data_IF_010387459047
#
_entry.id   IF_010387459047
#
_cell.length_a   1.000
_cell.length_b   1.000
_cell.length_c   1.000
_cell.angle_alpha   90.00
_cell.angle_beta   90.00
_cell.angle_gamma   90.00
#
_symmetry.space_group_name_H-M   'P 1'
#
loop_
_entity.id
_entity.type
_entity.pdbx_description
1 polymer ?
#
# COMPACT_ATOMS: atom_id res chain seq x y z
N UNK A 1 -47.29 10.38 7.71
CA UNK A 1 -46.40 10.44 7.11
C UNK A 1 -46.07 8.80 6.71
N UNK A 2 -46.50 8.78 5.48
CA UNK A 2 -46.44 7.59 4.56
C UNK A 2 -45.06 6.90 4.53
N UNK A 3 -45.04 6.10 4.80
CA UNK A 3 -43.46 4.92 4.74
C UNK A 3 -43.03 5.06 3.45
N UNK A 4 -41.71 5.42 3.14
CA UNK A 4 -41.05 5.19 1.34
C UNK A 4 -41.52 4.19 0.70
N UNK A 5 -41.87 2.93 1.63
CA UNK A 5 -42.05 1.74 0.81
C UNK A 5 -43.85 1.66 0.25
N UNK A 6 -44.49 2.39 1.30
CA UNK A 6 -45.96 2.49 0.64
C UNK A 6 -45.99 3.38 -0.14
N UNK A 7 -45.08 4.33 -0.62
CA UNK A 7 -44.78 5.57 -1.99
C UNK A 7 -44.41 4.76 -3.14
N UNK A 8 -43.12 3.60 -2.31
CA UNK A 8 -42.87 3.09 -4.06
C UNK A 8 -44.12 2.22 -4.69
N UNK A 9 -44.66 1.48 -3.61
CA UNK A 9 -45.61 0.34 -4.36
C UNK A 9 -46.61 0.74 -4.88
N UNK A 10 -47.21 2.35 -4.12
CA UNK A 10 -48.03 2.87 -5.39
C UNK A 10 -47.37 3.16 -6.41
N UNK A 11 -46.37 3.72 -6.71
CA UNK A 11 -45.24 4.26 -7.71
C UNK A 11 -45.56 2.91 -9.31
N UNK A 12 -45.11 1.76 -7.95
CA UNK A 12 -45.25 0.42 -8.82
C UNK A 12 -46.61 0.09 -9.61
N UNK A 13 -47.37 -0.06 -9.05
CA UNK A 13 -48.82 -0.25 -9.46
C UNK A 13 -49.25 0.73 -10.61
N UNK A 14 -49.28 2.01 -10.23
CA UNK A 14 -50.31 2.76 -10.70
C UNK A 14 -49.39 3.37 -12.25
N UNK A 15 -47.70 3.42 -12.35
CA UNK A 15 -47.19 3.82 -13.79
C UNK A 15 -46.77 2.97 -14.12
N UNK A 16 -46.81 2.95 -15.93
CA UNK A 16 -45.96 1.74 -16.56
C UNK A 16 -44.49 1.88 -17.00
N UNK A 17 -44.44 3.80 -16.68
CA UNK A 17 -43.15 4.04 -17.05
C UNK A 17 -42.36 4.02 -15.78
N UNK A 18 -42.69 3.75 -14.56
CA UNK A 18 -42.05 3.52 -13.51
C UNK A 18 -41.05 2.25 -13.93
N UNK A 19 -41.66 1.12 -13.92
CA UNK A 19 -40.81 -0.05 -14.33
C UNK A 19 -39.81 -0.26 -15.51
N UNK A 20 -40.11 0.54 -16.22
CA UNK A 20 -38.89 1.00 -17.44
C UNK A 20 -37.75 1.97 -16.71
N UNK A 21 -38.34 3.09 -16.27
CA UNK A 21 -36.97 3.96 -15.33
C UNK A 21 -36.30 3.05 -14.18
N UNK A 22 -36.88 2.28 -13.47
CA UNK A 22 -36.27 1.31 -12.60
C UNK A 22 -35.34 0.46 -13.37
N UNK A 23 -35.82 -0.88 -14.40
CA UNK A 23 -35.33 -1.36 -15.00
C UNK A 23 -34.10 -0.78 -15.54
N UNK A 24 -33.77 0.53 -16.48
CA UNK A 24 -33.04 1.47 -16.88
C UNK A 24 -31.76 1.77 -16.08
N UNK A 25 -32.25 2.28 -14.56
CA UNK A 25 -31.30 2.21 -13.34
C UNK A 25 -30.50 1.22 -12.67
N UNK A 26 -31.56 -0.05 -12.85
CA UNK A 26 -30.44 -1.22 -12.58
C UNK A 26 -29.66 -1.58 -13.47
N UNK A 27 -29.43 -1.49 -14.72
CA UNK A 27 -29.43 -2.12 -16.39
C UNK A 27 -27.96 -0.67 -16.04
N UNK A 28 -27.91 0.31 -15.59
CA UNK A 28 -27.16 1.38 -15.39
C UNK A 28 -26.03 1.66 -15.05
N UNK A 29 -26.56 0.56 -13.40
CA UNK A 29 -25.77 0.38 -12.04
C UNK A 29 -24.87 -0.63 -12.61
N UNK A 30 -25.03 -1.95 -13.23
CA UNK A 30 -24.56 -3.16 -13.42
C UNK A 30 -23.45 -3.04 -14.39
N UNK A 31 -23.97 -2.19 -15.43
CA UNK A 31 -23.04 -1.39 -16.83
C UNK A 31 -21.90 -1.06 -16.17
N UNK A 32 -22.17 0.58 -15.12
CA UNK A 32 -21.07 1.26 -14.37
C UNK A 32 -20.28 0.27 -13.69
N UNK A 33 -20.82 -0.82 -12.65
CA UNK A 33 -19.62 -1.56 -12.04
C UNK A 33 -19.15 -2.86 -12.73
N UNK A 34 -19.72 -3.44 -13.87
CA UNK A 34 -18.97 -4.03 -14.69
C UNK A 34 -17.80 -3.20 -15.52
N UNK A 35 -18.31 -2.31 -16.19
CA UNK A 35 -16.84 -1.64 -16.87
C UNK A 35 -16.04 -0.85 -16.11
N UNK A 36 -16.57 0.03 -14.37
CA UNK A 36 -15.59 -0.12 -13.24
C UNK A 36 -14.42 -1.19 -13.08
N UNK A 37 -14.64 -2.78 -13.03
CA UNK A 37 -14.38 -3.39 -12.94
C UNK A 37 -13.23 -4.30 -14.21
N UNK A 38 -13.69 -3.85 -15.07
CA UNK A 38 -12.74 -4.05 -16.63
C UNK A 38 -11.67 -2.80 -16.68
N UNK A 39 -11.98 -1.42 -16.07
CA UNK A 39 -11.19 -1.08 -16.35
C UNK A 39 -10.27 -1.13 -15.06
N UNK A 40 -10.40 -1.09 -14.24
CA UNK A 40 -9.23 -2.00 -13.23
C UNK A 40 -8.61 -3.17 -13.60
N UNK A 41 -9.16 -3.52 -13.78
CA UNK A 41 -8.38 -5.15 -14.19
C UNK A 41 -7.53 -4.80 -15.45
N UNK A 42 -7.92 -3.90 -16.76
CA UNK A 42 -7.24 -3.49 -17.68
C UNK A 42 -5.91 -2.89 -17.24
N UNK A 43 -5.99 -1.67 -16.04
CA UNK A 43 -5.09 -0.89 -16.01
C UNK A 43 -3.95 -1.87 -15.12
N UNK A 44 -4.33 -2.62 -14.54
CA UNK A 44 -3.65 -3.35 -13.97
C UNK A 44 -2.26 -4.42 -14.73
N UNK A 45 -3.27 -4.71 -16.10
CA UNK A 45 -2.53 -5.58 -16.70
C UNK A 45 -1.49 -4.54 -17.57
N UNK A 46 -1.76 -3.45 -17.97
CA UNK A 46 -0.95 -2.06 -18.15
C UNK A 46 0.02 -2.33 -17.58
N UNK A 47 -0.07 -1.74 -16.16
CA UNK A 47 0.72 -1.99 -15.01
C UNK A 47 1.72 -3.18 -15.13
N UNK A 48 1.12 -4.17 -14.90
CA UNK A 48 1.83 -5.38 -14.94
C UNK A 48 3.08 -5.88 -16.75
N UNK A 49 2.51 -4.71 -18.11
CA UNK A 49 2.95 -5.28 -18.68
C UNK A 49 3.86 -3.94 -19.24
N UNK A 50 3.82 -3.06 -18.31
CA UNK A 50 4.85 -2.01 -18.42
C UNK A 50 5.57 -2.25 -17.41
N UNK A 51 5.38 -3.37 -15.88
CA UNK A 51 6.35 -3.55 -15.37
C UNK A 51 7.05 -4.99 -16.02
N UNK A 52 6.85 -5.66 -16.81
CA UNK A 52 8.08 -6.74 -17.17
C UNK A 52 8.29 -6.31 -18.75
N UNK A 53 7.91 -5.94 -19.79
CA UNK A 53 8.44 -5.14 -20.56
C UNK A 53 9.17 -4.05 -21.22
N UNK A 54 9.48 -3.09 -19.97
CA UNK A 54 10.36 -1.95 -20.05
C UNK A 54 11.38 -2.75 -19.63
N UNK A 55 12.58 -3.03 -20.04
CA UNK A 55 13.83 -2.78 -19.78
C UNK A 55 14.31 -1.75 -18.70
N UNK A 56 14.28 -0.96 -18.69
CA UNK A 56 14.98 -0.32 -17.47
C UNK A 56 13.99 -0.92 -16.21
N UNK A 57 12.64 -0.63 -15.93
CA UNK A 57 11.98 -1.54 -15.11
C UNK A 57 12.26 -2.41 -14.63
N UNK A 58 12.47 -4.17 -15.69
CA UNK A 58 12.69 -4.98 -15.50
C UNK A 58 14.38 -5.14 -14.63
N UNK A 59 15.10 -4.19 -15.22
CA UNK A 59 16.42 -3.98 -14.82
C UNK A 59 16.55 -3.74 -13.54
N UNK A 60 15.94 -2.48 -13.29
CA UNK A 60 16.07 -2.04 -11.95
C UNK A 60 15.26 -3.00 -10.52
N UNK A 61 14.34 -3.82 -11.32
CA UNK A 61 14.13 -4.79 -10.31
C UNK A 61 14.95 -5.93 -10.32
N UNK A 62 15.56 -6.37 -11.01
CA UNK A 62 16.69 -7.22 -10.93
C UNK A 62 17.87 -6.89 -10.54
N UNK A 63 18.27 -5.46 -10.41
CA UNK A 63 19.36 -4.86 -9.49
C UNK A 63 19.13 -4.78 -8.33
N UNK A 64 17.80 -4.58 -7.71
CA UNK A 64 17.45 -4.54 -6.42
C UNK A 64 17.43 -5.45 -5.78
N UNK A 65 16.58 -6.37 -6.86
CA UNK A 65 16.92 -8.13 -5.99
C UNK A 65 18.02 -8.63 -5.86
N UNK A 66 19.17 -8.63 -6.62
CA UNK A 66 20.65 -8.73 -6.63
C UNK A 66 21.13 -8.30 -5.33
N UNK A 67 21.17 -6.74 -5.12
CA UNK A 67 21.79 -6.64 -4.25
C UNK A 67 20.96 -6.81 -2.59
N UNK A 68 19.66 -7.47 -2.39
CA UNK A 68 18.65 -8.10 -1.23
C UNK A 68 19.20 -9.64 -1.42
N UNK A 69 19.79 -10.18 -2.31
CA UNK A 69 20.12 -11.50 -2.43
C UNK A 69 22.59 -11.42 -2.00
N UNK A 70 22.60 -10.51 -2.30
CA UNK A 70 24.08 -10.38 -2.77
C UNK A 70 24.77 -10.70 -0.72
N UNK A 71 24.01 -10.60 0.05
CA UNK A 71 24.49 -10.44 1.17
C UNK A 71 24.47 -11.60 2.33
N UNK A 72 25.41 -11.72 3.16
CA UNK A 72 25.35 -13.42 4.02
C UNK A 72 24.37 -13.01 5.05
N UNK A 73 24.28 -11.71 5.50
CA UNK A 73 23.38 -11.67 6.67
C UNK A 73 22.84 -10.47 6.89
N UNK A 74 21.82 -10.50 7.65
CA UNK A 74 20.93 -9.67 7.82
C UNK A 74 21.23 -7.98 8.34
N UNK A 75 22.38 -8.12 8.91
CA UNK A 75 22.81 -7.10 9.31
C UNK A 75 23.76 -6.12 8.23
N UNK A 76 24.86 -7.10 7.56
CA UNK A 76 25.46 -6.73 6.32
C UNK A 76 24.81 -6.00 5.61
N UNK A 77 23.06 -6.40 5.42
CA UNK A 77 22.47 -5.82 4.41
C UNK A 77 22.38 -4.51 4.75
N UNK A 78 21.43 -4.50 6.44
CA UNK A 78 20.95 -3.19 7.09
C UNK A 78 21.53 -2.02 6.59
N UNK A 79 23.23 -1.91 7.15
CA UNK A 79 24.49 -1.48 6.93
C UNK A 79 24.79 -0.85 5.09
N UNK A 80 24.75 -1.73 4.37
CA UNK A 80 24.82 -1.27 3.04
C UNK A 80 23.84 -0.85 2.53
N UNK A 81 22.47 -0.88 3.12
CA UNK A 81 21.38 0.27 2.80
C UNK A 81 21.11 1.71 3.40
N UNK A 82 21.64 1.39 4.56
CA UNK A 82 22.08 2.79 5.34
C UNK A 82 22.27 3.46 4.91
N UNK A 83 24.01 3.11 4.59
CA UNK A 83 24.77 3.31 3.49
C UNK A 83 24.19 4.48 2.03
N UNK A 84 23.87 3.46 1.08
CA UNK A 84 22.99 4.01 0.11
C UNK A 84 21.77 4.95 0.52
N UNK A 85 21.59 4.90 1.33
CA UNK A 85 20.07 5.76 1.71
C UNK A 85 21.32 6.97 2.32
N UNK A 86 21.90 7.09 2.65
CA UNK A 86 22.95 8.61 3.32
C UNK A 86 23.16 9.50 2.11
N UNK A 87 24.00 8.69 1.50
CA UNK A 87 24.63 9.22 0.43
C UNK A 87 23.67 9.83 -0.57
N UNK A 88 22.16 9.52 -0.58
CA UNK A 88 21.47 10.26 -1.75
C UNK A 88 21.79 10.26 -2.83
N UNK A 89 22.60 9.74 -3.28
CA UNK A 89 22.53 9.32 -4.97
C UNK A 89 23.82 10.36 -5.29
N UNK A 90 24.81 10.76 -4.28
CA UNK A 90 26.20 11.30 -4.31
C UNK A 90 27.04 10.54 -5.16
N UNK A 91 27.47 11.04 -5.86
CA UNK A 91 28.85 10.24 -6.74
C UNK A 91 29.79 9.79 -5.97
N UNK A 92 29.50 8.35 -5.50
CA UNK A 92 30.81 7.24 -5.55
C UNK A 92 30.62 6.29 -6.31
N UNK A 93 31.76 5.31 -6.00
CA UNK A 93 32.05 4.17 -6.87
C UNK A 93 30.73 3.30 -7.29
N UNK A 94 30.15 2.83 -6.54
CA UNK A 94 28.96 1.94 -6.48
C UNK A 94 27.55 2.28 -5.79
N UNK A 95 27.65 3.84 -4.74
CA UNK A 95 26.21 4.03 -4.19
C UNK A 95 25.13 5.33 -5.00
N UNK A 96 25.95 5.51 -5.91
CA UNK A 96 24.68 6.52 -7.02
C UNK A 96 24.00 5.54 -7.88
N UNK A 97 25.11 4.43 -8.55
CA UNK A 97 23.23 3.19 -9.29
C UNK A 97 22.63 2.42 -8.66
N UNK A 98 23.10 2.06 -6.99
CA UNK A 98 22.33 1.11 -6.16
C UNK A 98 21.18 2.42 -6.21
N UNK A 99 21.33 3.65 -5.72
CA UNK A 99 20.73 4.39 -4.60
C UNK A 99 19.12 4.88 -6.01
N UNK A 100 19.68 5.41 -7.27
CA UNK A 100 18.53 5.40 -8.19
C UNK A 100 17.70 4.20 -8.15
N UNK A 101 18.68 2.94 -8.65
CA UNK A 101 17.54 1.30 -8.69
C UNK A 101 16.31 1.19 -7.35
N UNK A 102 17.12 1.34 -6.41
CA UNK A 102 16.11 1.50 -5.06
C UNK A 102 15.13 2.51 -4.91
N UNK A 103 15.45 3.50 -5.71
CA UNK A 103 14.70 4.72 -5.64
C UNK A 103 13.31 4.59 -6.63
N UNK A 104 13.97 3.71 -8.04
CA UNK A 104 12.95 3.75 -8.36
C UNK A 104 11.89 2.47 -8.94
N UNK A 105 12.40 1.47 -8.35
CA UNK A 105 11.59 0.49 -7.81
C UNK A 105 10.98 0.65 -6.97
N UNK A 106 10.85 1.40 -5.48
CA UNK A 106 10.21 1.53 -4.74
C UNK A 106 8.83 3.02 -5.09
N UNK A 107 9.22 3.65 -6.28
CA UNK A 107 8.21 4.82 -6.40
C UNK A 107 7.09 4.06 -7.53
N UNK A 108 7.89 2.70 -8.28
CA UNK A 108 7.08 2.90 -9.26
C UNK A 108 5.81 1.77 -8.84
N UNK A 109 6.49 0.98 -7.03
CA UNK A 109 5.51 0.60 -6.35
C UNK A 109 4.78 1.15 -5.32
N UNK A 110 5.05 2.55 -5.19
CA UNK A 110 4.48 3.50 -4.54
C UNK A 110 3.57 3.97 -5.39
N UNK A 111 3.40 4.37 -6.74
CA UNK A 111 2.67 4.26 -7.66
C UNK A 111 1.34 3.70 -7.62
N UNK A 112 1.92 1.98 -7.56
CA UNK A 112 1.26 1.02 -7.86
C UNK A 112 0.12 1.11 -6.71
N UNK A 113 1.00 1.09 -5.33
CA UNK A 113 -0.42 0.66 -4.16
C UNK A 113 -0.74 2.12 -4.20
N UNK A 114 -0.53 3.96 -4.78
CA UNK A 114 -1.30 4.36 -4.64
C UNK A 114 -2.94 3.88 -5.66
N UNK A 115 -2.46 3.94 -6.70
CA UNK A 115 -3.70 3.12 -7.72
C UNK A 115 -4.48 1.74 -7.24
N UNK A 116 -3.78 0.64 -6.26
CA UNK A 116 -4.75 0.10 -5.41
C UNK A 116 -5.68 1.05 -4.27
N UNK A 117 -5.04 1.95 -3.81
CA UNK A 117 -5.74 2.52 -2.34
C UNK A 117 -6.97 3.32 -3.02
N UNK A 118 -6.50 3.93 -4.38
CA UNK A 118 -7.66 4.71 -5.11
C UNK A 118 -9.16 3.76 -5.60
N UNK A 119 -8.75 2.15 -6.17
CA UNK A 119 -9.52 1.19 -6.59
C UNK A 119 -9.07 1.67 -7.94
N UNK A 120 -8.25 1.96 -8.52
CA UNK A 120 -7.82 2.35 -9.75
C UNK A 120 -7.48 0.83 -10.30
N UNK A 121 -6.63 0.26 -9.75
CA UNK A 121 -5.85 -1.07 -9.79
C UNK A 121 -7.01 -2.33 -9.37
N UNK A 122 -6.78 -3.72 -9.83
CA UNK A 122 -7.68 -4.73 -8.76
C UNK A 122 -6.32 -5.18 -8.41
N UNK A 123 -6.66 -4.97 -6.83
CA UNK A 123 -5.66 -5.52 -6.02
C UNK A 123 -5.44 -6.72 -5.84
N UNK A 124 -6.72 -7.94 -6.20
CA UNK A 124 -6.63 -9.29 -6.39
C UNK A 124 -5.85 -9.97 -6.88
N UNK A 125 -5.97 -9.31 -8.34
CA UNK A 125 -4.97 -9.27 -9.55
C UNK A 125 -3.52 -9.18 -9.02
N UNK A 126 -3.31 -7.97 -8.98
CA UNK A 126 -1.66 -7.69 -8.59
C UNK A 126 -1.21 -8.56 -7.16
N UNK A 127 -2.22 -8.68 -6.38
CA UNK A 127 -1.51 -9.76 -5.07
C UNK A 127 -1.28 -10.98 -5.76
N UNK A 128 -2.03 -11.78 -6.51
CA UNK A 128 -1.39 -13.13 -6.88
C UNK A 128 -0.11 -12.93 -7.48
N UNK A 129 -0.16 -12.08 -8.23
CA UNK A 129 1.61 -11.74 -8.90
C UNK A 129 1.99 -11.78 -8.27
N UNK A 130 2.32 -10.68 -7.66
CA UNK A 130 3.59 -10.27 -6.91
C UNK A 130 3.36 -9.94 -5.51
N UNK A 131 2.58 -10.86 -4.94
CA UNK A 131 2.69 -10.45 -3.30
C UNK A 131 4.12 -11.24 -2.88
N UNK A 132 4.95 -12.13 -3.16
CA UNK A 132 5.78 -12.51 -2.81
C UNK A 132 7.31 -11.46 -2.94
N UNK A 133 7.11 -10.99 -4.46
CA UNK A 133 8.17 -10.18 -4.34
C UNK A 133 8.05 -8.95 -3.48
N UNK A 134 6.84 -8.28 -3.84
CA UNK A 134 6.86 -7.13 -2.94
C UNK A 134 7.05 -7.07 -1.80
N UNK A 135 6.35 -8.28 -0.99
CA UNK A 135 6.46 -8.44 0.66
C UNK A 135 8.20 -8.47 0.68
N UNK A 136 8.66 -9.19 0.30
CA UNK A 136 9.88 -9.16 0.61
C UNK A 136 10.90 -8.66 0.35
N UNK A 137 10.75 -7.87 -1.07
CA UNK A 137 11.69 -6.85 -1.34
C UNK A 137 11.51 -5.44 -0.17
N UNK A 138 10.32 -5.13 0.17
CA UNK A 138 9.91 -3.81 0.78
C UNK A 138 10.54 -4.14 2.26
N UNK A 139 9.88 -5.92 2.84
CA UNK A 139 10.05 -5.81 4.28
C UNK A 139 12.19 -5.56 4.13
N UNK A 140 12.98 -6.41 3.36
CA UNK A 140 14.15 -6.34 3.75
C UNK A 140 14.39 -4.19 3.52
N UNK A 141 14.09 -4.00 2.34
CA UNK A 141 13.87 -2.59 2.42
C UNK A 141 13.62 -1.38 3.60
N UNK A 142 13.30 -2.05 4.09
CA UNK A 142 12.86 -1.08 5.27
C UNK A 142 14.05 -0.56 5.86
N UNK A 143 15.45 -0.56 6.24
CA UNK A 143 16.82 -0.12 6.73
C UNK A 143 16.62 1.08 5.69
N UNK A 144 16.70 1.47 4.57
CA UNK A 144 16.30 2.07 3.66
C UNK A 144 15.39 3.25 3.72
N UNK A 145 14.08 2.51 3.56
CA UNK A 145 12.69 3.33 3.82
C UNK A 145 12.76 4.17 5.05
N UNK A 146 12.65 3.70 6.12
CA UNK A 146 13.22 4.30 7.52
C UNK A 146 14.26 5.36 7.43
N UNK A 147 15.04 5.38 6.83
CA UNK A 147 16.62 6.80 6.81
C UNK A 147 15.72 7.50 5.59
N UNK A 148 15.40 7.28 4.36
CA UNK A 148 14.60 8.15 3.68
C UNK A 148 13.24 9.33 4.14
N UNK A 149 13.01 8.34 4.79
CA UNK A 149 11.70 9.00 6.29
C UNK A 149 11.81 10.12 6.96
N UNK A 150 13.42 10.15 7.34
CA UNK A 150 14.12 10.90 8.45
C UNK A 150 13.81 12.52 8.09
N UNK A 151 13.48 13.35 9.56
CA UNK A 151 13.12 14.50 9.63
C UNK A 151 11.94 14.93 8.44
N UNK A 152 11.83 16.07 7.47
CA UNK A 152 11.03 16.30 7.20
C UNK A 152 10.05 15.42 5.87
N UNK A 153 10.81 14.40 5.65
CA UNK A 153 10.15 13.33 4.22
C UNK A 153 9.23 12.52 5.42
N UNK A 154 8.70 12.42 6.17
CA UNK A 154 8.02 11.56 6.67
C UNK A 154 7.13 10.44 6.07
N UNK A 155 6.64 11.21 4.98
CA UNK A 155 5.36 10.41 3.81
C UNK A 155 6.23 9.77 2.91
N UNK A 156 7.40 10.05 2.69
CA UNK A 156 8.00 9.00 1.65
C UNK A 156 7.86 7.26 1.77
N UNK A 157 7.55 6.30 0.60
CA UNK A 157 7.19 5.35 0.49
C UNK A 157 5.77 4.74 1.83
N UNK A 158 5.05 5.52 2.01
CA UNK A 158 4.05 5.11 2.97
C UNK A 158 3.25 4.56 2.29
N UNK A 159 2.65 4.26 0.93
CA UNK A 159 1.78 3.68 0.31
C UNK A 159 2.53 2.49 0.31
N UNK A 160 3.55 2.26 -0.35
CA UNK A 160 4.18 0.92 -0.34
C UNK A 160 4.55 0.42 0.50
N UNK A 161 4.51 0.72 1.65
CA UNK A 161 4.85 0.37 2.93
C UNK A 161 3.78 -0.38 3.34
N UNK A 162 2.50 0.64 3.45
CA UNK A 162 1.39 -0.21 3.64
C UNK A 162 0.67 -1.40 2.59
N UNK A 163 0.84 -1.36 1.74
CA UNK A 163 0.48 -2.18 0.69
C UNK A 163 1.25 -3.75 1.14
N UNK A 164 2.77 -3.19 1.14
CA UNK A 164 3.33 -4.49 1.61
C UNK A 164 3.46 -4.98 2.94
N UNK A 165 2.82 -4.32 3.67
CA UNK A 165 2.22 -4.94 5.47
C UNK A 165 1.23 -5.80 4.77
N UNK A 166 0.29 -4.89 4.55
CA UNK A 166 -1.29 -5.44 4.04
C UNK A 166 -0.90 -7.37 3.58
N UNK A 167 0.18 -7.41 2.17
CA UNK A 167 -0.60 -8.50 1.44
C UNK A 167 0.56 -9.06 2.38
N UNK A 168 1.66 -8.94 3.21
CA UNK A 168 2.21 -9.47 4.61
C UNK A 168 1.64 -10.09 5.29
N UNK A 169 0.67 -9.24 5.94
CA UNK A 169 -0.63 -10.20 6.71
C UNK A 169 -1.91 -11.05 6.56
N UNK A 170 -1.72 -10.65 4.49
CA UNK A 170 -3.04 -11.69 4.25
C UNK A 170 -1.96 -12.66 4.10
N UNK A 171 -0.84 -12.91 3.70
CA UNK A 171 -0.35 -14.62 3.82
C UNK A 171 0.23 -15.20 4.68
N UNK A 172 0.34 -14.27 5.88
CA UNK A 172 0.47 -15.24 7.08
C UNK A 172 -1.30 -15.64 7.27
N UNK A 173 -2.11 -14.82 7.13
CA UNK A 173 -3.43 -15.72 7.26
C UNK A 173 -3.81 -16.81 6.32
N UNK A 174 -3.32 -16.61 5.23
CA UNK A 174 -3.10 -17.84 4.37
C UNK A 174 -2.37 -19.10 4.82
N UNK A 175 -1.44 -18.98 5.30
CA UNK A 175 -0.58 -20.10 5.94
C UNK A 175 -1.18 -20.53 7.11
N UNK A 176 -1.93 -19.73 8.08
CA UNK A 176 -2.43 -20.09 9.43
C UNK A 176 -1.41 -19.81 10.22
N UNK A 177 -0.45 -18.63 10.20
CA UNK A 177 0.54 -18.19 10.96
C UNK A 177 -0.14 -16.68 11.39
N UNK A 178 1.08 -16.18 12.91
CA UNK A 178 0.17 -15.60 13.25
C UNK A 178 2.02 -14.14 12.83
N UNK A 179 0.69 -12.82 12.51
CA UNK A 179 1.86 -11.76 11.80
C UNK A 179 2.60 -11.53 12.92
N UNK A 180 3.94 -10.60 12.71
CA UNK A 180 4.88 -10.41 13.56
C UNK A 180 3.65 -9.23 14.29
N UNK A 181 3.81 -9.08 15.63
CA UNK A 181 2.84 -7.87 16.37
C UNK A 181 3.06 -6.73 16.13
N UNK A 182 4.67 -5.94 15.25
CA UNK A 182 5.33 -4.88 15.25
C UNK A 182 4.76 -4.85 13.89
N UNK A 183 4.77 -5.52 12.76
CA UNK A 183 3.96 -5.44 11.41
C UNK A 183 2.69 -4.88 11.53
N UNK A 184 1.88 -5.84 12.25
CA UNK A 184 0.56 -5.44 12.46
C UNK A 184 0.11 -3.98 12.75
N UNK A 185 1.09 -3.75 14.10
CA UNK A 185 0.97 -2.15 14.64
C UNK A 185 1.24 -0.84 13.52
N UNK A 186 2.42 -1.61 12.79
CA UNK A 186 2.68 -0.50 11.87
C UNK A 186 1.62 -0.07 10.49
N UNK A 187 0.63 -1.50 10.23
CA UNK A 187 -0.52 -1.44 9.44
C UNK A 187 -1.40 -1.12 10.22
N UNK A 188 -1.68 -1.24 11.39
CA UNK A 188 -2.55 -0.35 11.72
C UNK A 188 -2.89 0.92 11.65
N UNK A 189 -1.75 1.83 12.21
CA UNK A 189 -1.32 2.83 12.30
C UNK A 189 -1.39 3.90 10.85
N UNK A 190 -0.44 2.98 9.59
CA UNK A 190 -0.96 3.69 8.44
C UNK A 190 -2.32 3.58 7.85
N UNK A 191 -2.85 2.56 8.04
CA UNK A 191 -4.47 2.02 7.38
C UNK A 191 -5.31 3.88 8.40
N UNK A 192 -4.73 3.63 9.47
CA UNK A 192 -5.64 4.91 10.29
C UNK A 192 -5.26 5.94 9.61
N UNK A 193 -3.90 6.11 9.48
CA UNK A 193 -3.48 7.48 8.91
C UNK A 193 -4.34 7.86 7.73
N UNK A 194 -4.10 6.64 6.45
CA UNK A 194 -4.21 6.86 5.11
C UNK A 194 -6.02 7.52 5.25
N UNK A 195 -6.68 6.71 6.19
CA UNK A 195 -7.96 6.73 5.60
C UNK A 195 -8.56 8.19 7.01
N UNK A 196 -7.85 8.61 7.64
CA UNK A 196 -7.78 10.32 7.74
C UNK A 196 -7.51 11.50 6.85
N UNK A 197 -6.60 10.93 5.87
CA UNK A 197 -5.96 12.20 5.66
C UNK A 197 -6.68 12.00 4.03
N UNK A 198 -7.17 10.76 3.81
CA UNK A 198 -7.47 10.56 2.42
C UNK A 198 -9.21 10.37 2.28
N UNK A 199 -9.96 10.04 3.58
CA UNK A 199 -10.98 10.29 2.97
C UNK A 199 -12.03 10.94 2.51
N UNK A 200 -13.06 10.91 1.71
CA UNK A 200 -13.87 11.74 1.06
C UNK A 200 -14.09 13.16 1.79
N UNK A 201 -14.18 14.32 1.05
CA UNK A 201 -15.25 15.22 1.41
C UNK A 201 -15.78 15.63 2.40
N UNK A 202 -16.91 14.74 2.47
CA UNK A 202 -17.78 14.71 3.58
C UNK A 202 -17.52 14.22 4.89
N UNK A 203 -16.74 12.84 4.93
CA UNK A 203 -16.10 12.86 5.88
C UNK A 203 -15.52 13.10 7.04
N UNK A 204 -14.52 14.62 7.05
CA UNK A 204 -13.28 15.06 7.00
C UNK A 204 -14.25 15.75 8.19
N UNK A 205 -15.84 16.46 8.28
CA UNK A 205 -16.51 16.89 9.07
C UNK A 205 -16.86 16.04 10.49
N UNK A 206 -17.34 14.92 9.91
CA UNK A 206 -17.40 13.71 10.79
C UNK A 206 -16.19 13.20 11.36
N UNK A 207 -15.21 13.24 11.06
CA UNK A 207 -13.89 13.25 11.98
C UNK A 207 -13.41 14.05 12.46
N UNK A 208 -13.54 15.42 12.13
CA UNK A 208 -13.16 16.74 12.73
C UNK A 208 -13.68 16.70 14.05
N UNK A 209 -15.23 16.19 14.14
CA UNK A 209 -16.05 16.10 15.54
C UNK A 209 -15.61 14.93 16.19
N UNK A 210 -15.34 13.81 15.90
CA UNK A 210 -15.09 13.08 16.25
C UNK A 210 -13.57 12.80 17.16
N UNK A 211 -13.09 13.37 16.32
CA UNK A 211 -11.88 13.82 16.74
C UNK A 211 -11.83 14.83 18.02
N UNK A 212 -12.22 15.55 18.03
CA UNK A 212 -12.56 17.05 18.80
C UNK A 212 -12.77 16.08 20.67
N UNK A 213 -14.19 14.66 20.14
CA UNK A 213 -14.86 14.03 21.32
C UNK A 213 -13.70 12.96 21.89
N UNK A 214 -12.90 12.15 21.13
CA UNK A 214 -12.73 11.15 21.51
C UNK A 214 -11.11 11.14 21.68
N UNK A 215 -10.59 12.48 21.71
CA UNK A 215 -9.18 12.20 21.61
C UNK A 215 -7.74 11.43 20.92
N UNK A 216 -8.46 11.43 19.52
CA UNK A 216 -7.67 10.67 19.10
C UNK A 216 -6.14 10.56 18.74
N UNK A 217 -5.43 10.00 18.17
CA UNK A 217 -4.03 10.30 17.93
C UNK A 217 -3.95 11.22 16.32
N UNK A 218 -3.23 12.21 16.53
CA UNK A 218 -2.91 12.59 15.25
C UNK A 218 -2.34 12.21 14.32
N UNK A 219 -2.72 12.32 12.83
CA UNK A 219 -1.97 11.72 12.10
C UNK A 219 -0.32 12.00 11.83
N UNK A 220 0.40 12.87 12.47
CA UNK A 220 1.35 13.09 12.53
C UNK A 220 1.96 11.71 13.55
N UNK A 221 1.35 11.67 14.85
CA UNK A 221 1.24 10.55 15.91
C UNK A 221 1.24 9.08 14.99
N UNK A 222 0.28 8.54 14.08
CA UNK A 222 0.50 7.70 13.82
C UNK A 222 1.30 7.28 12.46
N UNK A 223 1.86 8.01 12.12
CA UNK A 223 3.54 7.94 11.45
C UNK A 223 4.65 7.99 11.96
N UNK A 224 4.54 8.47 13.60
CA UNK A 224 5.41 8.50 14.23
C UNK A 224 5.80 6.98 14.86
N UNK A 225 4.69 5.97 15.09
CA UNK A 225 4.01 4.91 15.59
C UNK A 225 4.37 3.64 14.64
N UNK A 226 3.83 4.08 12.97
CA UNK A 226 4.23 3.17 12.22
C UNK A 226 5.58 2.91 12.14
N UNK A 227 6.22 4.30 11.84
CA UNK A 227 8.11 4.27 12.03
C UNK A 227 8.57 3.93 12.97
N UNK A 228 8.46 3.88 14.44
CA UNK A 228 8.94 3.39 15.80
C UNK A 228 8.71 1.82 15.40
N UNK A 229 7.45 1.19 15.51
CA UNK A 229 6.93 -0.06 15.19
C UNK A 229 8.44 -1.20 14.12
N UNK A 230 8.08 -0.44 12.70
CA UNK A 230 9.41 -0.83 11.51
C UNK A 230 10.59 -0.56 12.32
N UNK A 231 10.94 0.31 13.10
CA UNK A 231 12.35 0.57 13.39
C UNK A 231 12.31 -1.30 14.24
N UNK A 232 11.73 -1.02 15.44
CA UNK A 232 11.75 -2.09 16.45
C UNK A 232 11.59 -3.28 15.74
N UNK A 233 10.61 -3.51 14.59
CA UNK A 233 10.85 -4.74 13.72
C UNK A 233 12.35 -5.34 13.30
N UNK A 234 13.03 -3.92 12.46
CA UNK A 234 14.28 -4.16 12.16
C UNK A 234 15.18 -4.49 12.88
N UNK A 235 15.57 -3.86 13.84
CA UNK A 235 16.47 -4.35 14.84
C UNK A 235 16.30 -5.52 15.44
N UNK A 236 15.07 -6.12 15.75
CA UNK A 236 14.63 -7.57 15.86
C UNK A 236 15.33 -8.19 15.01
N UNK A 237 15.04 -8.07 13.52
CA UNK A 237 15.46 -8.89 12.68
C UNK A 237 16.98 -9.16 12.37
N UNK A 238 17.71 -8.48 12.98
CA UNK A 238 19.03 -7.90 12.54
C UNK A 238 19.92 -8.64 14.35
N UNK A 239 18.85 -8.88 15.05
CA UNK A 239 19.92 -9.64 16.04
C UNK A 239 20.68 -11.08 16.05
N UNK A 240 21.85 -10.98 15.69
CA UNK A 240 22.36 -12.80 15.70
C UNK A 240 21.69 -13.16 16.72
N UNK A 241 21.26 -14.64 15.41
CA UNK A 241 20.71 -15.82 16.54
C UNK A 241 21.43 -15.93 17.63
N UNK A 242 21.05 -16.61 18.80
CA UNK A 242 22.20 -16.40 19.41
C UNK A 242 22.13 -18.42 19.30
N UNK A 243 23.32 -18.59 19.30
CA UNK A 243 23.53 -20.17 18.91
C UNK A 243 23.15 -20.38 20.19
N UNK A 244 21.94 -21.28 20.85
CA UNK A 244 22.07 -22.45 21.79
C UNK A 244 22.05 -23.92 21.19
#
# INVERSE_FOLDING_TARGET
>A
MESLISQLIRLWDNYPVFYVAFSALVVAVLNLQASSRTSKVKNSLDFETSYKHKDHIKKVSDDVLKILKSTASNTELTEKLFKIAILEGREDETGNADYLNINDFLNEWERCANGIYYGVYDEKFLYGTYASTVTVAVTKLLPFILIRQSGVRERVYIKICWLALRWHIQREKEKGTICHPKLLRAYDALSIHHHRIYSKSYMHLYYAIAHTITRQPTPKYLLLEARTSLIEYVLEHNKPKSKT
#
